data_IF_990923443979
#
_entry.id   IF_990923443979
#
_cell.length_a   1.000
_cell.length_b   1.000
_cell.length_c   1.000
_cell.angle_alpha   90.00
_cell.angle_beta   90.00
_cell.angle_gamma   90.00
#
_symmetry.space_group_name_H-M   'P 1'
#
loop_
_entity.id
_entity.type
_entity.pdbx_description
1 polymer ?
#
# COMPACT_ATOMS: atom_id res chain seq x y z
N UNK A 1 7.17 12.11 -14.66
CA UNK A 1 8.61 11.93 -14.68
C UNK A 1 8.46 10.55 -13.37
N UNK A 2 8.48 10.60 -12.92
CA UNK A 2 8.59 9.51 -11.85
C UNK A 2 8.11 8.23 -12.38
N UNK A 3 7.23 8.01 -13.38
CA UNK A 3 6.62 6.71 -14.25
C UNK A 3 7.66 6.37 -14.98
N UNK A 4 8.66 7.56 -15.99
CA UNK A 4 9.23 7.59 -16.52
C UNK A 4 10.90 6.90 -15.98
N UNK A 5 11.29 7.43 -15.30
CA UNK A 5 12.66 7.01 -14.72
C UNK A 5 12.23 5.16 -13.94
N UNK A 6 10.58 4.93 -13.40
CA UNK A 6 11.11 3.53 -12.74
C UNK A 6 10.62 2.58 -13.83
N UNK A 7 9.82 2.89 -14.73
CA UNK A 7 9.62 1.76 -15.76
C UNK A 7 10.07 1.82 -17.22
N UNK A 8 10.53 2.96 -17.55
CA UNK A 8 10.99 3.08 -19.02
C UNK A 8 12.84 3.13 -18.61
N UNK A 9 12.99 3.95 -17.61
CA UNK A 9 14.57 3.55 -17.22
C UNK A 9 14.84 2.92 -16.65
N UNK A 10 13.64 1.96 -15.86
CA UNK A 10 13.86 1.21 -15.29
C UNK A 10 14.98 1.25 -13.35
N UNK A 11 15.03 2.34 -13.58
CA UNK A 11 15.54 2.69 -12.69
C UNK A 11 14.87 2.56 -11.00
N UNK A 12 14.91 1.51 -10.30
CA UNK A 12 14.24 1.41 -9.10
C UNK A 12 14.99 2.30 -7.95
N UNK A 13 13.96 2.90 -7.23
CA UNK A 13 14.32 3.44 -5.63
C UNK A 13 15.05 1.85 -4.78
N UNK A 14 15.74 1.97 -4.08
CA UNK A 14 15.99 1.15 -2.81
C UNK A 14 15.02 1.16 -2.17
N UNK A 15 15.17 -0.33 -1.79
CA UNK A 15 13.88 -0.31 -0.35
C UNK A 15 14.39 0.65 0.57
N UNK A 16 13.49 1.36 1.80
CA UNK A 16 13.79 2.46 3.29
C UNK A 16 12.92 1.61 4.08
N UNK A 17 13.98 2.20 5.21
CA UNK A 17 13.15 1.94 6.53
C UNK A 17 11.67 1.70 7.08
N UNK A 18 11.10 3.01 6.08
CA UNK A 18 9.79 2.78 6.13
C UNK A 18 9.07 1.49 5.47
N UNK A 19 9.53 1.38 4.57
CA UNK A 19 8.90 0.14 3.19
C UNK A 19 9.38 -1.02 4.03
N UNK A 20 10.24 -1.44 4.58
CA UNK A 20 10.25 -2.68 5.38
C UNK A 20 9.58 -2.78 6.13
N UNK A 21 8.84 -1.47 7.05
CA UNK A 21 8.30 -2.05 8.26
C UNK A 21 6.67 -2.65 7.70
N UNK A 22 6.22 -1.86 6.83
CA UNK A 22 5.19 -2.36 5.84
C UNK A 22 5.14 -3.37 5.32
N UNK A 23 6.17 -3.57 4.82
CA UNK A 23 6.16 -5.07 3.99
C UNK A 23 6.13 -6.31 5.26
N UNK A 24 6.96 -6.43 6.46
CA UNK A 24 6.82 -6.77 7.38
C UNK A 24 5.68 -7.40 8.22
N UNK A 25 4.97 -6.07 8.28
CA UNK A 25 3.42 -6.27 8.64
C UNK A 25 1.96 -6.64 8.01
N UNK A 26 2.74 -6.36 6.69
CA UNK A 26 1.73 -6.75 5.41
C UNK A 26 2.10 -8.35 5.27
N UNK A 27 3.43 -8.93 5.76
CA UNK A 27 3.48 -10.26 5.10
C UNK A 27 2.81 -11.22 6.45
N UNK A 28 2.78 -10.62 7.47
CA UNK A 28 2.26 -11.40 8.73
C UNK A 28 0.67 -11.16 9.15
N UNK A 29 0.06 -10.07 8.24
CA UNK A 29 -1.08 -10.25 7.74
C UNK A 29 -2.01 -10.75 6.83
N UNK A 30 -1.07 -11.14 5.98
CA UNK A 30 -1.26 -12.01 4.94
C UNK A 30 -1.06 -13.70 5.15
N UNK A 31 -0.02 -14.27 6.02
CA UNK A 31 -0.15 -15.26 6.68
C UNK A 31 -1.20 -15.35 7.66
N UNK A 32 -1.36 -15.04 8.89
CA UNK A 32 -3.11 -14.90 9.86
C UNK A 32 -3.79 -14.77 8.77
N UNK A 33 -4.32 -13.99 7.60
CA UNK A 33 -5.46 -13.95 7.47
C UNK A 33 -5.44 -15.48 6.36
N UNK A 34 -4.52 -16.48 5.93
CA UNK A 34 -4.37 -17.49 5.17
C UNK A 34 -4.71 -18.67 6.12
N UNK A 35 -3.94 -18.67 7.72
CA UNK A 35 -4.24 -19.76 8.78
C UNK A 35 -5.83 -19.39 8.89
N UNK A 36 -6.22 -18.26 9.00
CA UNK A 36 -7.93 -17.37 9.72
C UNK A 36 -8.93 -18.47 8.84
N UNK A 37 -8.63 -18.18 7.16
CA UNK A 37 -9.25 -18.63 6.87
C UNK A 37 -9.65 -20.15 6.27
N UNK A 38 -8.32 -21.13 6.64
CA UNK A 38 -8.40 -22.45 7.36
C UNK A 38 -9.32 -22.68 8.43
N UNK A 39 -9.20 -21.94 9.62
CA UNK A 39 -9.24 -22.63 10.86
C UNK A 39 -10.35 -21.30 11.48
N UNK A 40 -10.88 -20.63 10.95
CA UNK A 40 -11.53 -19.24 11.59
C UNK A 40 -11.24 -18.52 12.80
N UNK A 41 -9.59 -18.93 13.73
CA UNK A 41 -9.14 -18.24 14.57
C UNK A 41 -7.84 -16.96 13.96
N UNK A 42 -7.13 -18.10 13.09
CA UNK A 42 -5.78 -17.31 12.55
C UNK A 42 -4.84 -17.64 13.68
N UNK A 43 -3.88 -16.94 13.56
CA UNK A 43 -2.31 -17.02 14.42
C UNK A 43 -2.40 -16.18 15.77
N UNK A 44 -1.60 -17.12 16.66
CA UNK A 44 -1.73 -16.53 17.83
C UNK A 44 -0.63 -15.30 17.80
N UNK A 45 -1.19 -14.57 18.51
CA UNK A 45 -0.18 -12.68 18.43
C UNK A 45 1.34 -13.55 18.24
N UNK A 46 1.77 -14.03 19.43
CA UNK A 46 3.44 -14.55 19.39
C UNK A 46 3.36 -14.95 17.70
N UNK A 47 3.18 -15.78 17.27
CA UNK A 47 3.57 -16.24 16.03
C UNK A 47 3.42 -15.11 14.92
N UNK A 48 2.31 -14.46 14.94
CA UNK A 48 2.06 -12.96 14.23
C UNK A 48 3.40 -12.19 14.01
N UNK A 49 3.72 -11.96 15.15
CA UNK A 49 4.67 -11.07 15.80
C UNK A 49 6.16 -11.57 15.25
N UNK A 50 6.25 -12.98 15.54
CA UNK A 50 7.66 -13.53 15.30
C UNK A 50 7.76 -13.41 13.62
N UNK A 51 6.21 -14.07 12.54
CA UNK A 51 6.70 -13.81 11.13
C UNK A 51 7.11 -12.53 10.64
N UNK A 52 6.37 -11.33 11.34
CA UNK A 52 6.79 -10.05 10.88
C UNK A 52 8.17 -9.95 11.22
N UNK A 53 8.62 -9.83 12.10
CA UNK A 53 10.13 -9.80 12.78
C UNK A 53 10.59 -10.76 12.14
N UNK A 54 10.52 -11.88 11.36
CA UNK A 54 11.16 -12.30 10.77
C UNK A 54 11.60 -12.63 9.06
N UNK A 55 10.58 -11.55 8.76
CA UNK A 55 10.38 -10.76 7.35
C UNK A 55 11.50 -9.33 7.44
N UNK A 56 11.31 -8.88 8.89
CA UNK A 56 12.45 -7.74 8.88
C UNK A 56 13.26 -8.01 8.75
N UNK A 57 14.24 -9.09 9.50
CA UNK A 57 16.04 -9.51 10.02
C UNK A 57 16.48 -9.81 8.36
N UNK A 58 15.26 -11.05 7.68
CA UNK A 58 15.89 -11.50 6.47
C UNK A 58 15.98 -9.99 5.69
N UNK A 59 15.18 -8.83 5.37
CA UNK A 59 15.24 -7.76 4.81
C UNK A 59 16.31 -6.76 5.34
N UNK A 60 16.76 -6.63 6.10
CA UNK A 60 17.22 -5.27 7.19
C UNK A 60 18.63 -5.09 6.37
N UNK A 61 19.25 -5.94 6.20
CA UNK A 61 20.76 -5.84 6.03
C UNK A 61 20.60 -4.82 4.52
N UNK A 62 20.08 -5.19 3.92
CA UNK A 62 19.97 -4.90 2.36
C UNK A 62 19.22 -3.66 1.85
N UNK A 63 18.61 -2.89 3.14
CA UNK A 63 17.85 -1.65 3.21
C UNK A 63 18.62 -0.46 3.85
N UNK A 64 18.89 0.31 3.28
CA UNK A 64 18.90 2.04 4.42
C UNK A 64 17.83 2.35 5.23
N UNK A 65 18.02 1.91 6.55
CA UNK A 65 17.56 2.29 7.44
C UNK A 65 17.62 3.82 7.88
N UNK A 66 16.15 4.31 8.41
CA UNK A 66 16.67 5.68 9.32
C UNK A 66 16.83 5.69 10.49
N UNK A 67 17.11 4.27 11.21
CA UNK A 67 17.09 4.18 12.47
C UNK A 67 18.12 3.05 12.94
N UNK A 68 18.52 2.71 13.85
CA UNK A 68 19.23 1.54 14.01
C UNK A 68 18.33 -0.03 13.67
N UNK A 69 18.74 -0.68 13.50
CA UNK A 69 18.26 -2.23 13.06
C UNK A 69 17.57 -2.20 14.45
N UNK A 70 18.02 -2.51 15.61
CA UNK A 70 17.36 -2.54 17.03
C UNK A 70 16.08 -2.09 16.82
N UNK A 71 15.86 -0.91 16.64
CA UNK A 71 15.25 0.07 17.03
C UNK A 71 13.87 -0.01 15.33
N UNK A 72 14.22 -0.09 14.66
CA UNK A 72 13.39 -0.69 13.55
C UNK A 72 12.87 -2.01 13.88
N UNK A 73 13.43 -3.18 14.37
CA UNK A 73 13.02 -4.56 14.70
C UNK A 73 11.96 -4.63 15.44
N UNK A 74 11.97 -3.51 17.03
CA UNK A 74 11.30 -3.31 17.88
C UNK A 74 10.08 -2.60 17.67
N UNK A 75 10.23 -1.54 16.59
CA UNK A 75 9.39 -1.11 15.85
C UNK A 75 8.37 -2.12 15.12
N UNK A 76 8.92 -2.65 13.98
CA UNK A 76 8.29 -3.68 13.83
C UNK A 76 7.15 -4.63 14.67
N UNK A 77 8.35 -5.05 15.43
CA UNK A 77 6.92 -6.42 16.99
C UNK A 77 5.81 -5.21 17.06
N UNK A 78 6.22 -4.32 18.03
CA UNK A 78 5.11 -3.24 18.03
C UNK A 78 3.69 -2.96 17.33
N UNK A 79 3.95 -2.87 15.96
CA UNK A 79 2.80 -2.30 15.09
C UNK A 79 2.44 -3.58 14.55
N UNK A 80 3.46 -4.81 14.74
CA UNK A 80 3.04 -6.04 14.61
C UNK A 80 1.32 -6.42 15.59
N UNK A 81 1.95 -6.67 16.91
CA UNK A 81 0.86 -6.61 17.91
C UNK A 81 -0.18 -6.02 17.87
N UNK A 82 -0.06 -4.47 17.32
CA UNK A 82 -1.49 -3.58 18.00
C UNK A 82 -2.41 -4.16 16.27
N UNK A 83 -1.87 -3.96 15.30
CA UNK A 83 -2.28 -4.84 14.12
C UNK A 83 -3.26 -6.18 14.02
N UNK A 84 -2.57 -6.84 14.85
CA UNK A 84 -2.76 -8.18 15.13
C UNK A 84 -3.96 -7.90 15.94
N UNK A 85 -4.11 -7.49 17.24
CA UNK A 85 -5.04 -6.88 18.06
C UNK A 85 -6.25 -6.96 17.46
N UNK A 86 -5.81 -5.59 16.72
CA UNK A 86 -7.23 -4.79 16.24
C UNK A 86 -7.72 -5.27 14.80
N UNK A 87 -6.96 -5.28 14.14
CA UNK A 87 -7.43 -5.79 12.09
C UNK A 87 -7.02 -7.38 12.65
N UNK A 88 -6.19 -8.24 12.77
CA UNK A 88 -6.16 -9.36 12.74
C UNK A 88 -7.30 -10.13 13.15
N UNK A 89 -7.76 -9.75 14.63
CA UNK A 89 -8.60 -10.20 15.19
C UNK A 89 -10.05 -10.45 14.75
N UNK A 90 -10.09 -9.23 13.91
CA UNK A 90 -12.01 -8.66 13.86
C UNK A 90 -12.23 -8.76 12.24
N UNK A 91 -11.29 -8.70 10.81
CA UNK A 91 -11.40 -8.75 10.18
C UNK A 91 -11.66 -10.43 9.85
N UNK A 92 -12.51 -11.05 8.52
CA UNK A 92 -12.62 -12.42 8.29
C UNK A 92 -12.07 -12.45 7.07
N UNK A 93 -11.44 -12.92 6.62
CA UNK A 93 -11.04 -13.46 5.16
C UNK A 93 -12.68 -14.21 4.60
N UNK A 94 -13.14 -13.40 3.50
CA UNK A 94 -14.08 -14.58 2.26
C UNK A 94 -13.79 -15.76 2.28
N UNK A 95 -12.44 -16.52 2.03
CA UNK A 95 -12.15 -17.87 1.88
C UNK A 95 -10.25 -17.46 1.39
N UNK A 96 -9.47 -18.48 1.50
CA UNK A 96 -8.21 -18.44 1.04
C UNK A 96 -7.99 -17.47 -0.31
N UNK A 97 -8.68 -18.05 -1.53
CA UNK A 97 -8.18 -16.82 -2.07
C UNK A 97 -8.61 -15.43 -2.76
N UNK A 98 -9.34 -15.22 -1.49
CA UNK A 98 -10.08 -13.78 -0.48
C UNK A 98 -8.49 -12.84 -0.18
N UNK A 99 -7.26 -13.91 -0.43
CA UNK A 99 -6.11 -13.44 0.07
C UNK A 99 -4.94 -12.71 -1.16
N UNK A 100 -4.35 -11.40 -0.88
CA UNK A 100 -3.60 -11.13 -1.93
C UNK A 100 -4.02 -11.35 -3.50
N UNK A 101 -5.40 -11.21 -3.77
CA UNK A 101 -6.14 -11.40 -4.88
C UNK A 101 -5.24 -10.72 -5.98
N UNK A 102 -5.31 -11.14 -7.23
CA UNK A 102 -4.67 -10.46 -8.48
C UNK A 102 -5.72 -9.90 -8.84
N UNK A 103 -5.95 -8.62 -9.59
CA UNK A 103 -7.36 -8.35 -10.17
C UNK A 103 -6.40 -8.03 -11.57
N UNK A 104 -7.01 -8.60 -12.54
CA UNK A 104 -6.84 -8.09 -14.15
C UNK A 104 -8.29 -7.59 -14.27
N UNK A 105 -8.55 -6.43 -15.04
CA UNK A 105 -9.93 -5.20 -15.33
C UNK A 105 -9.71 -4.55 -16.15
N UNK A 106 -10.36 -3.87 -16.42
CA UNK A 106 -10.63 -2.91 -18.07
C UNK A 106 -11.44 -1.95 -17.12
N UNK A 107 -10.43 -0.51 -17.64
CA UNK A 107 -10.72 0.39 -16.96
C UNK A 107 -11.77 1.49 -18.05
N UNK A 108 -11.98 1.16 -19.08
CA UNK A 108 -12.01 1.79 -20.66
C UNK A 108 -10.76 2.14 -21.55
N UNK A 109 -9.56 1.22 -21.29
CA UNK A 109 -8.82 1.34 -21.98
C UNK A 109 -8.48 0.19 -22.90
N UNK A 110 -6.72 0.22 -23.79
CA UNK A 110 -6.72 -1.10 -24.73
C UNK A 110 -5.40 -1.67 -23.77
N UNK A 111 -5.06 -1.62 -22.66
CA UNK A 111 -4.43 -2.23 -21.77
C UNK A 111 -5.29 -2.27 -20.26
N UNK A 112 -5.11 -3.78 -19.97
CA UNK A 112 -5.89 -3.87 -18.41
C UNK A 112 -4.88 -3.17 -17.59
N UNK A 113 -5.31 -2.84 -16.20
CA UNK A 113 -5.18 -2.92 -15.22
C UNK A 113 -4.74 -3.93 -14.79
N UNK A 114 -3.69 -4.08 -13.60
CA UNK A 114 -3.14 -5.15 -13.20
C UNK A 114 -2.98 -4.46 -11.38
N UNK A 115 -3.65 -5.21 -10.65
CA UNK A 115 -3.45 -5.08 -8.93
C UNK A 115 -3.11 -6.19 -8.07
N UNK A 116 -3.53 -6.24 -7.14
CA UNK A 116 -3.44 -7.29 -5.77
C UNK A 116 -4.32 -6.11 -4.90
N UNK A 117 -5.38 -6.79 -4.57
CA UNK A 117 -6.08 -7.00 -3.16
C UNK A 117 -5.46 -7.15 -2.25
N UNK A 118 -5.40 -7.19 -1.45
CA UNK A 118 -4.39 -7.91 0.05
C UNK A 118 -5.24 -8.43 1.05
N UNK A 119 -6.95 -8.04 1.23
CA UNK A 119 -8.05 -8.86 1.72
C UNK A 119 -9.09 -8.34 1.12
N UNK A 120 -9.94 -9.58 0.82
CA UNK A 120 -11.62 -9.51 1.03
C UNK A 120 -12.09 -10.15 1.70
N UNK A 121 -13.13 -9.50 2.76
CA UNK A 121 -13.68 -10.01 3.64
C UNK A 121 -14.67 -10.81 3.66
N UNK A 122 -15.13 -11.35 4.49
CA UNK A 122 -16.70 -12.51 3.87
C UNK A 122 -18.09 -11.23 4.14
N UNK A 123 -17.82 -10.05 5.00
CA UNK A 123 -18.75 -8.59 5.03
C UNK A 123 -19.11 -7.64 3.46
N UNK A 124 -17.74 -8.28 2.11
CA UNK A 124 -17.88 -7.81 0.68
C UNK A 124 -17.02 -6.45 0.81
N UNK A 125 -15.98 -6.34 1.63
CA UNK A 125 -15.38 -5.74 2.07
C UNK A 125 -13.82 -5.48 1.32
N UNK A 126 -13.22 -4.38 0.48
CA UNK A 126 -11.93 -4.73 -0.06
C UNK A 126 -11.13 -3.89 1.35
N UNK A 127 -10.11 -4.70 1.72
CA UNK A 127 -9.33 -3.99 2.69
C UNK A 127 -7.73 -3.96 2.56
N UNK A 128 -7.45 -2.63 2.44
CA UNK A 128 -6.05 -2.58 1.99
C UNK A 128 -4.94 -2.34 3.62
N UNK A 129 -3.85 -3.01 3.66
CA UNK A 129 -2.90 -2.85 4.80
C UNK A 129 -1.96 -1.53 4.82
N UNK A 130 -2.37 -0.94 5.73
CA UNK A 130 -0.86 0.36 5.58
C UNK A 130 -0.33 0.58 7.14
N UNK A 131 0.55 0.56 7.12
CA UNK A 131 1.56 1.17 7.72
C UNK A 131 2.34 2.73 7.32
N UNK A 132 2.37 3.54 8.80
CA UNK A 132 2.04 4.87 7.99
C UNK A 132 2.89 5.69 9.60
N UNK A 133 3.77 6.88 8.95
CA UNK A 133 4.00 7.55 9.75
C UNK A 133 3.81 8.60 10.63
N UNK A 134 2.38 9.03 10.03
CA UNK A 134 1.87 10.22 10.52
C UNK A 134 0.22 9.84 10.29
N UNK A 135 -0.44 10.33 11.58
CA UNK A 135 -1.74 10.03 11.27
C UNK A 135 -2.18 11.11 10.65
N UNK A 136 -2.91 10.49 9.73
CA UNK A 136 -3.21 11.75 8.36
C UNK A 136 -4.76 11.34 8.38
N UNK A 137 -5.92 12.25 8.11
CA UNK A 137 -7.50 12.44 7.88
C UNK A 137 -6.96 11.75 5.88
N UNK A 138 -8.07 10.76 5.68
CA UNK A 138 -7.87 9.78 4.35
C UNK A 138 -9.04 9.73 4.05
N UNK A 139 -9.26 10.48 2.55
CA UNK A 139 -10.48 10.70 1.94
C UNK A 139 -9.99 9.31 0.50
N UNK A 140 -10.75 8.37 1.40
CA UNK A 140 -10.70 7.08 0.50
C UNK A 140 -11.77 7.22 -1.26
N UNK A 141 -12.37 8.12 -1.50
CA UNK A 141 -13.39 8.66 -2.59
C UNK A 141 -12.50 8.82 -3.26
N UNK A 142 -11.38 9.15 -3.39
CA UNK A 142 -9.72 9.62 -4.85
C UNK A 142 -9.09 8.85 -4.40
N UNK A 143 -8.83 7.85 -3.97
CA UNK A 143 -8.15 6.73 -3.24
C UNK A 143 -8.19 6.11 -4.95
N UNK A 144 -7.15 5.92 -5.58
CA UNK A 144 -7.17 5.34 -6.94
C UNK A 144 -6.99 3.92 -7.03
N UNK A 145 -6.18 3.49 -5.82
CA UNK A 145 -5.86 1.92 -5.98
C UNK A 145 -7.09 0.96 -5.52
N UNK A 146 -7.64 1.81 -4.15
CA UNK A 146 -9.28 0.77 -3.95
C UNK A 146 -9.99 1.46 -4.94
N UNK A 147 -10.40 2.47 -5.30
CA UNK A 147 -11.68 2.95 -6.33
C UNK A 147 -11.36 1.95 -7.55
N UNK A 148 -10.28 1.83 -7.63
CA UNK A 148 -10.38 0.78 -9.22
C UNK A 148 -10.40 -0.78 -8.72
N UNK A 149 -10.22 -1.52 -7.27
CA UNK A 149 -10.21 -2.31 -7.09
C UNK A 149 -11.86 -2.55 -6.92
N UNK A 150 -12.02 -2.04 -6.32
CA UNK A 150 -13.99 -1.87 -6.33
C UNK A 150 -14.67 -1.67 -7.66
N UNK A 151 -14.14 -1.56 -8.78
CA UNK A 151 -14.92 -1.33 -9.88
C UNK A 151 -14.64 -2.32 -10.59
N UNK A 152 -13.26 -2.89 -10.38
CA UNK A 152 -13.03 -4.29 -10.96
C UNK A 152 -14.14 -5.06 -10.45
N UNK A 153 -13.80 -5.37 -8.93
CA UNK A 153 -14.80 -6.85 -8.50
C UNK A 153 -15.86 -6.21 -7.96
N UNK A 154 -16.33 -4.95 -8.71
CA UNK A 154 -18.11 -5.14 -8.21
C UNK A 154 -18.18 -4.84 -6.68
N UNK A 155 -17.10 -4.62 -5.78
CA UNK A 155 -17.44 -4.31 -4.01
C UNK A 155 -17.91 -3.10 -4.09
N UNK A 156 -18.59 -2.56 -3.76
CA UNK A 156 -18.39 -0.69 -3.29
C UNK A 156 -17.87 -0.62 -1.76
N UNK A 157 -17.33 -1.65 -0.69
CA UNK A 157 -17.13 -1.38 0.61
C UNK A 157 -15.55 -1.11 0.14
N UNK A 158 -15.15 -0.52 0.74
CA UNK A 158 -13.35 -0.27 0.47
C UNK A 158 -12.83 0.53 2.22
N UNK A 159 -12.06 -0.13 2.89
CA UNK A 159 -11.69 -0.29 3.75
C UNK A 159 -9.94 0.34 3.66
N UNK A 160 -9.06 0.78 4.26
CA UNK A 160 -7.64 1.06 4.81
C UNK A 160 -7.69 0.13 6.42
N UNK A 161 -6.65 -0.92 6.64
CA UNK A 161 -6.30 -1.40 8.13
C UNK A 161 -5.13 -0.50 8.43
N UNK A 162 -5.60 0.76 9.05
CA UNK A 162 -3.67 1.32 9.32
C UNK A 162 -3.45 0.95 10.46
N UNK A 163 -1.90 0.57 10.70
CA UNK A 163 -1.02 0.90 12.02
C UNK A 163 -0.41 1.99 12.06
N UNK A 164 -0.19 3.12 12.23
CA UNK A 164 0.98 4.59 12.87
C UNK A 164 1.92 4.27 13.61
N UNK A 165 2.89 4.73 13.06
CA UNK A 165 3.93 4.54 14.02
C UNK A 165 4.48 6.18 14.62
N UNK A 166 3.72 6.50 16.02
CA UNK A 166 3.83 7.65 16.69
C UNK A 166 4.25 7.11 18.39
N UNK A 167 4.99 7.96 18.87
CA UNK A 167 5.45 7.93 20.08
C UNK A 167 4.12 6.62 20.42
N UNK A 168 2.99 7.16 20.74
CA UNK A 168 2.12 6.09 21.05
C UNK A 168 0.96 5.32 19.87
N UNK A 169 1.61 4.19 19.53
CA UNK A 169 1.25 4.00 18.05
C UNK A 169 -0.49 3.68 18.31
N UNK A 170 -1.45 4.17 16.78
CA UNK A 170 -2.58 3.99 16.50
C UNK A 170 -3.22 3.24 15.44
N UNK A 171 -4.04 2.34 15.55
CA UNK A 171 -5.10 1.93 14.82
C UNK A 171 -6.01 2.13 14.43
N UNK A 172 -6.71 2.58 13.30
CA UNK A 172 -8.24 2.63 12.77
C UNK A 172 -8.39 2.01 11.41
N UNK A 173 -9.40 1.44 11.16
CA UNK A 173 -10.02 0.79 10.67
C UNK A 173 -10.98 2.06 9.81
N UNK A 174 -10.25 2.50 8.43
CA UNK A 174 -10.76 3.34 7.56
C UNK A 174 -11.60 2.81 6.70
N UNK A 175 -13.52 2.96 6.41
CA UNK A 175 -14.41 2.72 5.90
C UNK A 175 -15.23 3.28 4.85
N UNK A 176 -14.85 3.49 3.68
CA UNK A 176 -16.00 4.19 2.51
C UNK A 176 -16.45 3.06 1.69
N UNK A 177 -18.10 3.89 1.54
CA UNK A 177 -18.68 3.49 0.42
C UNK A 177 -18.56 3.89 -0.97
N UNK A 178 -17.92 3.39 -1.78
CA UNK A 178 -17.67 3.78 -3.46
C UNK A 178 -18.64 4.45 -4.00
N UNK A 179 -18.92 5.97 -4.42
CA UNK A 179 -19.80 6.38 -5.04
C UNK A 179 -19.76 6.06 -6.83
N UNK A 180 -20.41 5.65 -7.44
CA UNK A 180 -20.47 5.76 -9.05
C UNK A 180 -19.56 7.22 -9.56
N UNK A 181 -19.28 8.13 -8.96
CA UNK A 181 -18.71 9.44 -9.57
C UNK A 181 -17.06 9.25 -8.69
N UNK A 182 -17.00 8.45 -8.05
CA UNK A 182 -15.88 8.03 -7.40
C UNK A 182 -15.01 6.73 -8.61
N UNK A 183 -15.80 6.43 -8.63
CA UNK A 183 -15.68 5.51 -10.26
C UNK A 183 -15.42 6.26 -11.53
N UNK A 184 -15.94 7.20 -11.82
CA UNK A 184 -16.25 7.73 -13.02
C UNK A 184 -14.75 8.81 -13.05
N UNK A 185 -14.57 9.15 -12.01
CA UNK A 185 -13.40 10.23 -11.95
C UNK A 185 -11.98 9.54 -11.55
N UNK A 186 -11.89 8.61 -10.52
CA UNK A 186 -10.46 7.84 -10.92
C UNK A 186 -10.52 6.65 -12.57
N UNK A 187 -11.34 6.60 -13.08
CA UNK A 187 -11.52 5.75 -14.28
C UNK A 187 -11.18 6.47 -15.04
N UNK A 188 -11.62 8.10 -15.40
CA UNK A 188 -10.98 9.12 -16.20
C UNK A 188 -9.64 9.70 -16.20
N UNK A 189 -9.07 9.86 -14.95
CA UNK A 189 -8.03 9.72 -14.21
C UNK A 189 -6.56 8.81 -14.74
N UNK A 190 -7.40 7.53 -14.88
CA UNK A 190 -6.46 6.36 -15.31
C UNK A 190 -5.87 6.51 -16.75
N UNK A 191 -7.45 6.91 -16.98
CA UNK A 191 -7.41 6.71 -19.19
C UNK A 191 -6.73 8.09 -19.54
N UNK A 192 -6.64 8.96 -18.73
CA UNK A 192 -5.97 10.15 -19.19
C UNK A 192 -4.18 10.08 -18.56
N UNK A 193 -4.03 9.47 -17.63
CA UNK A 193 -2.67 8.93 -17.41
C UNK A 193 -1.58 7.97 -18.77
N UNK A 194 -2.67 6.76 -18.80
CA UNK A 194 -2.25 5.86 -19.69
C UNK A 194 -2.07 6.32 -21.05
N UNK A 195 -3.16 7.44 -21.61
CA UNK A 195 -3.31 8.12 -22.85
C UNK A 195 -1.68 8.77 -22.90
N UNK A 196 -1.21 9.56 -21.89
CA UNK A 196 0.17 10.48 -22.14
C UNK A 196 0.78 9.66 -21.78
N UNK A 197 1.41 7.64 -21.40
CA UNK A 197 2.23 7.14 -21.01
C UNK A 197 2.66 6.64 -22.93
N UNK A 198 1.32 6.67 -23.31
CA UNK A 198 1.31 5.74 -24.64
C UNK A 198 1.89 6.81 -25.73
N UNK A 199 1.39 8.06 -25.59
CA UNK A 199 2.33 9.23 -26.51
C UNK A 199 3.78 9.62 -25.62
N UNK A 200 4.69 8.67 -24.71
CA UNK A 200 5.82 9.22 -24.04
C UNK A 200 5.88 10.62 -23.55
N UNK A 201 4.57 11.25 -23.28
CA UNK A 201 4.50 12.26 -22.75
C UNK A 201 4.18 12.35 -20.74
N UNK A 202 5.47 12.62 -20.50
CA UNK A 202 5.87 12.81 -18.68
C UNK A 202 6.06 13.79 -18.38
N UNK A 203 5.09 14.48 -18.04
CA UNK A 203 5.00 15.64 -16.83
C UNK A 203 5.66 15.51 -15.29
N UNK A 204 6.18 16.48 -15.65
CA UNK A 204 6.80 16.79 -13.94
C UNK A 204 5.38 16.58 -12.71
N UNK A 205 5.86 16.62 -11.53
CA UNK A 205 5.20 17.08 -10.42
C UNK A 205 4.42 18.04 -10.46
N UNK A 206 3.30 18.68 -10.17
CA UNK A 206 2.86 19.97 -10.22
C UNK A 206 4.04 21.18 -9.12
N UNK A 207 3.71 22.06 -9.16
CA UNK A 207 4.77 23.44 -9.04
C UNK A 207 4.32 23.02 -7.39
N UNK A 208 5.27 23.51 -6.67
CA UNK A 208 5.20 23.66 -5.10
C UNK A 208 4.80 21.94 -4.39
N UNK A 209 5.10 20.73 -5.40
CA UNK A 209 4.58 19.70 -4.65
C UNK A 209 5.64 19.35 -3.48
N UNK A 210 5.49 18.75 -2.09
CA UNK A 210 6.29 18.74 -1.10
C UNK A 210 7.30 17.60 -1.48
N UNK A 211 6.77 16.81 -1.91
CA UNK A 211 7.15 15.02 -2.63
C UNK A 211 8.38 15.60 -4.03
N UNK A 212 7.90 16.50 -4.67
CA UNK A 212 9.19 17.11 -5.95
C UNK A 212 10.24 17.67 -5.12
N UNK A 213 11.17 17.65 -4.24
CA UNK A 213 12.48 17.81 -3.37
C UNK A 213 13.60 16.82 -3.49
N UNK A 214 14.44 17.38 -3.43
CA UNK A 214 15.76 16.92 -3.32
C UNK A 214 15.94 15.82 -2.10
N UNK A 215 14.57 16.18 -0.86
CA UNK A 215 14.92 15.34 0.36
C UNK A 215 14.08 14.43 0.09
N UNK A 216 12.93 14.32 -0.47
CA UNK A 216 11.90 13.27 -1.19
C UNK A 216 12.16 12.56 -2.14
N UNK A 217 12.81 13.03 -3.42
CA UNK A 217 12.72 12.35 -4.48
C UNK A 217 13.74 11.61 -4.88
N UNK A 218 13.52 10.22 -4.95
CA UNK A 218 14.80 9.63 -5.16
C UNK A 218 15.53 10.22 -6.73
N UNK A 219 14.95 10.63 -7.70
CA UNK A 219 15.02 11.00 -8.79
C UNK A 219 15.51 12.11 -8.75
N UNK A 220 15.62 13.15 -7.97
CA UNK A 220 15.94 14.27 -7.87
C UNK A 220 16.91 14.89 -8.75
N UNK A 221 18.28 14.28 -8.28
CA UNK A 221 19.61 14.55 -9.04
C UNK A 221 19.51 14.43 -11.11
N UNK A 222 18.60 13.24 -11.24
CA UNK A 222 18.67 13.25 -12.66
C UNK A 222 17.58 13.53 -13.47
N UNK A 223 16.69 14.05 -13.15
CA UNK A 223 15.06 14.39 -13.21
C UNK A 223 15.66 15.93 -13.60
N UNK A 224 15.28 16.23 -15.24
CA UNK A 224 15.72 17.62 -16.04
C UNK A 224 14.66 18.80 -15.03
N UNK A 225 13.58 18.59 -14.17
CA UNK A 225 12.61 19.39 -12.94
C UNK A 225 13.62 19.38 -12.12
N UNK A 226 14.51 18.72 -12.05
CA UNK A 226 15.26 18.51 -10.11
C UNK A 226 16.11 19.74 -9.94
N UNK A 227 17.48 19.39 -9.68
CA UNK A 227 18.51 19.56 -9.52
C UNK A 227 19.40 20.44 -10.78
N UNK A 228 18.75 19.86 -11.57
CA UNK A 228 19.50 20.57 -13.10
C UNK A 228 19.01 21.25 -14.14
N UNK A 229 17.53 22.33 -13.17
CA UNK A 229 16.73 22.89 -13.41
C UNK A 229 17.06 24.52 -12.79
N UNK A 230 18.14 24.58 -11.89
CA UNK A 230 18.49 25.66 -11.07
C UNK A 230 19.84 26.77 -11.93
#
# INVERSE_FOLDING_TARGET
MKYYFRYVEEIKPPLNGAMLRGLSVDKAANGHFLVKASNKVGMKTKDFIDLAVGQHDELADEVQLDVSKAESRDTVSRLSDLYHKTHGKNLVPKSEESIQVKLIGDMGMQVPVIGFVDLITEDDMIVDTKVRSQNRAIDLSRDIQLVTYSKITNINKIAIAQVVDTKEPKSDLIVHEVSELSISSVSQKIRSVSGAIRKRVFLPAPEGSWYCSKKWCFYWKICPYGESSK
#
